data_IF_825475035222
#
_entry.id   IF_825475035222
#
_cell.length_a   1.000
_cell.length_b   1.000
_cell.length_c   1.000
_cell.angle_alpha   90.00
_cell.angle_beta   90.00
_cell.angle_gamma   90.00
#
_symmetry.space_group_name_H-M   'P 1'
#
loop_
_entity.id
_entity.type
_entity.pdbx_description
1 polymer ?
#
# COMPACT_ATOMS: atom_id res chain seq x y z
N UNK A 1 15.24 9.04 7.22
CA UNK A 1 14.06 8.00 6.57
C UNK A 1 12.82 8.03 6.86
N UNK A 2 11.95 7.94 5.76
CA UNK A 2 10.69 8.51 5.45
C UNK A 2 10.01 6.97 5.41
N UNK A 3 8.54 7.07 6.18
CA UNK A 3 7.86 6.14 6.43
C UNK A 3 6.20 6.15 5.45
N UNK A 4 6.15 5.37 5.27
CA UNK A 4 4.67 5.23 3.97
C UNK A 4 4.04 4.13 4.85
N UNK A 5 2.67 4.57 5.08
CA UNK A 5 1.64 3.31 6.02
C UNK A 5 0.69 2.55 4.21
N UNK A 6 0.69 1.34 4.46
CA UNK A 6 0.26 0.84 3.28
C UNK A 6 -0.84 0.29 3.55
N UNK A 7 -1.83 -0.23 3.38
CA UNK A 7 -3.22 -0.79 3.58
C UNK A 7 -3.08 -2.09 3.19
N UNK A 8 -3.32 -3.41 3.48
CA UNK A 8 -3.18 -4.43 2.85
C UNK A 8 -4.24 -5.44 3.10
N UNK A 9 -4.36 -6.17 1.71
CA UNK A 9 -5.74 -6.79 2.13
C UNK A 9 -5.12 -8.61 1.38
N UNK A 10 -5.46 -9.90 1.20
CA UNK A 10 -5.71 -10.53 0.21
C UNK A 10 -6.83 -11.12 -0.38
N UNK A 11 -6.31 -11.09 -2.01
CA UNK A 11 -7.26 -11.37 -2.42
C UNK A 11 -7.60 -12.79 -2.62
N UNK A 12 -9.04 -13.16 -2.31
CA UNK A 12 -9.88 -14.05 -2.13
C UNK A 12 -9.43 -15.06 -3.30
N UNK A 13 -9.04 -14.91 -4.67
CA UNK A 13 -9.00 -15.70 -6.00
C UNK A 13 -7.63 -15.79 -5.79
N UNK A 14 -6.66 -15.33 -5.84
CA UNK A 14 -5.45 -15.65 -5.89
C UNK A 14 -4.52 -16.02 -4.90
N UNK A 15 -4.86 -15.97 -3.29
CA UNK A 15 -4.16 -15.92 -2.26
C UNK A 15 -2.68 -15.04 -2.24
N UNK A 16 -2.96 -14.03 -2.93
CA UNK A 16 -1.96 -12.91 -2.92
C UNK A 16 -2.39 -11.50 -2.25
N UNK A 17 -1.83 -11.40 -1.41
CA UNK A 17 -1.20 -9.73 -0.63
C UNK A 17 -1.10 -8.57 -1.45
N UNK A 18 -2.33 -8.23 -1.30
CA UNK A 18 -1.69 -6.97 -2.35
C UNK A 18 -2.04 -5.56 -1.27
N UNK A 19 -1.13 -4.26 -1.70
CA UNK A 19 -0.87 -3.37 -0.79
C UNK A 19 -1.39 -2.13 -1.74
N UNK A 20 -1.46 -0.86 -0.66
CA UNK A 20 -1.11 0.21 -1.54
C UNK A 20 -1.03 1.39 -0.40
N UNK A 21 -0.85 2.79 -0.94
CA UNK A 21 -0.29 3.53 -0.40
C UNK A 21 -1.37 4.93 -0.60
N UNK A 22 -2.31 4.47 0.66
CA UNK A 22 -3.46 5.42 0.62
C UNK A 22 -3.19 6.94 -0.13
N UNK A 23 -3.74 7.69 -0.87
CA UNK A 23 -3.30 9.04 -1.28
C UNK A 23 -1.90 9.37 -2.38
N UNK A 24 -1.49 8.02 -2.41
CA UNK A 24 -0.21 7.95 -3.41
C UNK A 24 -0.09 7.09 -4.45
N UNK A 25 -0.38 8.45 -5.84
CA UNK A 25 -1.06 7.71 -6.91
C UNK A 25 0.49 6.39 -7.28
N UNK A 26 0.18 4.58 -8.09
CA UNK A 26 0.60 4.23 -8.15
C UNK A 26 1.44 3.16 -6.88
N UNK A 27 1.25 4.08 -6.04
CA UNK A 27 2.37 3.01 -4.83
C UNK A 27 1.29 1.61 -4.73
N UNK A 28 1.36 0.65 -5.09
CA UNK A 28 0.57 -0.21 -4.93
C UNK A 28 1.46 -1.83 -5.18
N UNK A 29 1.21 -2.90 -5.17
CA UNK A 29 1.90 -3.63 -5.06
C UNK A 29 1.58 -5.21 -4.78
N UNK A 30 1.91 -5.95 -5.41
CA UNK A 30 0.98 -7.34 -4.57
C UNK A 30 2.55 -8.81 -3.95
N UNK A 31 2.17 -9.43 -3.64
CA UNK A 31 3.54 -10.53 -2.92
C UNK A 31 2.73 -11.79 -2.54
N UNK A 32 3.50 -13.03 -2.61
CA UNK A 32 2.48 -14.55 -1.55
C UNK A 32 2.49 -14.44 -0.25
N UNK A 33 3.23 -13.24 -0.11
CA UNK A 33 3.76 -13.12 1.52
C UNK A 33 4.05 -11.74 1.83
N UNK A 34 4.11 -11.28 3.49
CA UNK A 34 3.82 -10.24 3.52
C UNK A 34 4.83 -9.42 3.69
N UNK A 35 6.28 -10.20 3.67
CA UNK A 35 8.33 -9.90 3.21
C UNK A 35 8.09 -9.26 2.31
N UNK A 36 7.24 -10.36 1.07
CA UNK A 36 7.39 -9.93 -0.23
C UNK A 36 6.72 -8.99 -0.49
N UNK A 37 5.97 -8.59 -0.18
CA UNK A 37 4.95 -7.37 -0.62
C UNK A 37 5.94 -6.44 -0.28
N UNK A 38 5.96 -6.37 0.66
CA UNK A 38 6.71 -4.94 1.60
C UNK A 38 8.16 -4.78 0.80
N UNK A 39 8.75 -5.82 0.66
CA UNK A 39 9.91 -5.92 -0.43
C UNK A 39 9.83 -4.86 -1.89
N UNK A 40 8.56 -5.41 -2.18
CA UNK A 40 7.62 -4.92 -3.75
C UNK A 40 7.24 -3.29 -3.54
N UNK A 41 6.49 -3.39 -2.33
CA UNK A 41 5.80 -1.98 -2.06
C UNK A 41 7.62 -1.13 -2.25
N UNK A 42 8.65 -1.18 -1.15
CA UNK A 42 9.48 -0.45 -1.15
C UNK A 42 10.22 0.26 -2.61
N UNK A 43 10.56 -1.32 -3.34
CA UNK A 43 10.56 -1.41 -4.69
C UNK A 43 10.37 0.07 -5.66
N UNK A 44 8.59 0.04 -5.40
CA UNK A 44 7.67 1.17 -6.25
C UNK A 44 7.91 2.04 -5.86
N UNK A 45 7.88 2.59 -4.45
CA UNK A 45 7.61 3.71 -3.98
C UNK A 45 9.32 4.18 -4.40
N UNK A 46 10.69 3.58 -4.34
CA UNK A 46 11.84 4.15 -4.24
C UNK A 46 11.55 4.29 -5.83
N UNK A 47 10.87 4.10 -6.92
CA UNK A 47 10.84 4.68 -8.19
C UNK A 47 9.93 5.84 -8.70
N UNK A 48 9.28 5.62 -7.50
CA UNK A 48 8.32 6.80 -7.94
C UNK A 48 8.85 7.84 -7.01
N UNK A 49 9.52 7.89 -6.12
CA UNK A 49 10.13 9.07 -5.37
C UNK A 49 11.50 9.47 -6.30
N UNK A 50 11.84 8.92 -7.36
CA UNK A 50 12.88 9.68 -8.26
C UNK A 50 12.32 10.91 -9.12
N UNK A 51 10.68 10.89 -8.89
CA UNK A 51 10.14 11.82 -9.33
C UNK A 51 10.33 12.94 -8.43
N UNK A 52 10.75 12.82 -7.27
CA UNK A 52 10.42 14.36 -6.44
C UNK A 52 9.36 13.21 -5.34
N UNK A 53 9.31 14.44 -4.50
CA UNK A 53 8.15 14.16 -3.22
C UNK A 53 6.67 14.25 -3.52
N UNK A 54 6.08 12.87 -2.88
CA UNK A 54 4.55 12.97 -3.51
C UNK A 54 3.82 13.88 -2.93
N UNK A 55 2.80 14.05 -3.42
CA UNK A 55 1.91 14.92 -2.70
C UNK A 55 0.74 13.93 -2.64
N UNK A 56 0.48 14.19 -1.53
CA UNK A 56 -0.63 12.69 -0.81
C UNK A 56 -1.93 13.36 -0.92
N UNK A 57 -3.20 12.74 -1.87
CA UNK A 57 -4.42 13.28 -2.06
C UNK A 57 -5.52 12.93 -0.93
N UNK A 58 -4.90 12.19 -0.55
CA UNK A 58 -5.88 11.79 1.11
C UNK A 58 -4.80 10.94 1.66
N UNK A 59 -5.05 11.20 3.44
CA UNK A 59 -4.58 10.90 4.27
C UNK A 59 -4.98 9.91 5.08
N UNK A 60 -4.12 8.58 5.50
CA UNK A 60 -4.66 7.41 5.80
C UNK A 60 -4.83 7.79 7.66
N UNK A 61 -6.64 7.42 8.05
CA UNK A 61 -6.50 7.90 9.10
C UNK A 61 -6.62 6.42 9.96
N UNK A 62 -7.30 5.81 9.70
CA UNK A 62 -7.71 4.11 10.33
C UNK A 62 -8.50 3.66 9.93
N UNK A 63 -8.99 2.80 10.49
CA UNK A 63 -10.31 1.51 9.89
C UNK A 63 -11.12 1.69 11.05
N UNK A 64 -12.35 1.13 10.48
CA UNK A 64 -13.47 1.38 11.15
C UNK A 64 -14.07 -0.13 10.87
N UNK A 65 -15.22 -0.08 11.80
CA UNK A 65 -15.88 -1.63 12.03
C UNK A 65 -17.11 -1.08 11.63
N UNK A 66 -17.92 -1.58 10.90
CA UNK A 66 -19.40 -0.92 10.60
C UNK A 66 -20.08 -2.52 10.65
N UNK A 67 -21.31 -2.23 11.54
CA UNK A 67 -22.03 -3.47 11.84
C UNK A 67 -23.48 -3.09 11.13
N UNK A 68 -23.98 -3.77 10.69
CA UNK A 68 -25.39 -3.99 10.04
C UNK A 68 -26.04 -4.97 10.71
N UNK A 69 -27.66 -4.48 11.36
CA UNK A 69 -28.62 -4.99 11.69
C UNK A 69 -29.29 -6.12 10.59
#
# INVERSE_FOLDING_TARGET
MKRYTAVVERDSETGLYVGHVPGFPGAHSQGGTLDELNRNLREVIAMLLEDGEPSLETEFVGIQTVQID
#
